data_IF_730096343188
#
_entry.id   IF_730096343188
#
_cell.length_a   1.000
_cell.length_b   1.000
_cell.length_c   1.000
_cell.angle_alpha   90.00
_cell.angle_beta   90.00
_cell.angle_gamma   90.00
#
_symmetry.space_group_name_H-M   'P 1'
#
loop_
_entity.id
_entity.type
_entity.pdbx_description
1 polymer ?
#
# COMPACT_ATOMS: atom_id res chain seq x y z
N UNK A 1 8.31 -30.14 2.85
CA UNK A 1 9.52 -30.06 2.07
C UNK A 1 10.03 -30.60 1.09
N UNK A 2 9.83 -31.85 1.19
CA UNK A 2 9.56 -32.82 -0.14
C UNK A 2 9.17 -32.69 -1.71
N UNK A 3 8.01 -31.82 -1.68
CA UNK A 3 7.29 -31.96 -2.98
C UNK A 3 8.06 -29.88 -3.27
N UNK A 4 8.49 -29.36 -2.10
CA UNK A 4 8.97 -27.78 -2.56
C UNK A 4 10.60 -28.43 -3.42
N UNK A 5 11.01 -29.13 -2.92
CA UNK A 5 12.76 -29.83 -2.99
C UNK A 5 12.10 -30.33 -4.58
N UNK A 6 11.93 -31.01 -5.14
CA UNK A 6 10.95 -31.19 -6.49
C UNK A 6 10.63 -30.71 -7.32
N UNK A 7 9.82 -29.38 -6.83
CA UNK A 7 9.70 -28.58 -8.09
C UNK A 7 10.75 -27.20 -8.23
N UNK A 8 11.80 -27.14 -7.41
CA UNK A 8 13.14 -26.76 -7.49
C UNK A 8 14.17 -27.18 -8.30
N UNK A 9 14.27 -28.15 -7.77
CA UNK A 9 15.01 -29.52 -8.91
C UNK A 9 14.22 -29.26 -10.49
N UNK A 10 12.89 -29.84 -10.26
CA UNK A 10 12.68 -29.71 -11.92
C UNK A 10 12.44 -28.74 -12.63
N UNK A 11 12.59 -27.17 -12.07
CA UNK A 11 12.61 -25.83 -12.57
C UNK A 11 13.87 -25.61 -13.36
N UNK A 12 14.81 -26.45 -13.12
CA UNK A 12 16.42 -26.33 -13.53
C UNK A 12 16.14 -27.75 -14.77
N UNK A 13 15.61 -28.43 -14.48
CA UNK A 13 15.96 -29.73 -15.93
C UNK A 13 14.51 -29.33 -17.11
N UNK A 14 15.71 -29.32 -17.92
CA UNK A 14 14.77 -29.18 -19.21
C UNK A 14 15.27 -30.35 -20.30
N UNK A 15 14.65 -29.80 -21.16
CA UNK A 15 14.54 -31.13 -22.42
C UNK A 15 16.51 -31.19 -23.07
N UNK A 16 17.34 -30.32 -22.36
CA UNK A 16 18.65 -30.36 -22.64
C UNK A 16 19.52 -30.51 -20.95
N UNK A 17 18.65 -30.95 -20.26
CA UNK A 17 19.75 -31.23 -18.67
C UNK A 17 19.66 -29.86 -17.71
N UNK A 18 19.77 -29.89 -16.71
CA UNK A 18 20.20 -29.10 -16.04
C UNK A 18 20.62 -27.96 -16.77
N UNK A 19 19.71 -27.08 -16.23
CA UNK A 19 20.28 -25.61 -16.88
C UNK A 19 18.93 -24.58 -16.63
N UNK A 20 19.14 -23.31 -17.74
CA UNK A 20 17.62 -22.09 -17.78
C UNK A 20 17.36 -22.23 -18.57
N UNK A 21 17.03 -23.19 -19.46
CA UNK A 21 16.45 -23.34 -20.46
C UNK A 21 15.19 -23.33 -20.42
N UNK A 22 14.57 -24.05 -19.08
CA UNK A 22 12.83 -24.23 -18.61
C UNK A 22 12.53 -22.34 -18.54
N UNK A 23 13.47 -21.27 -17.73
CA UNK A 23 13.56 -20.14 -17.70
C UNK A 23 13.64 -19.49 -18.98
N UNK A 24 14.44 -19.17 -19.97
CA UNK A 24 14.43 -18.80 -20.94
C UNK A 24 13.02 -18.84 -21.92
N UNK A 25 12.53 -20.01 -21.80
CA UNK A 25 11.09 -20.79 -22.73
C UNK A 25 10.03 -19.45 -21.84
N UNK A 26 9.82 -19.82 -20.15
CA UNK A 26 8.70 -18.74 -19.81
C UNK A 26 8.88 -17.22 -20.40
N UNK A 27 10.25 -16.74 -20.18
CA UNK A 27 10.54 -15.29 -20.26
C UNK A 27 9.89 -15.31 -21.95
N UNK A 28 9.80 -16.02 -22.95
CA UNK A 28 9.46 -16.09 -24.57
C UNK A 28 8.02 -15.45 -24.11
N UNK A 29 7.12 -16.13 -23.65
CA UNK A 29 5.79 -16.03 -23.63
C UNK A 29 5.62 -14.70 -23.34
N UNK A 30 4.38 -13.61 -23.88
CA UNK A 30 4.35 -12.68 -23.68
C UNK A 30 3.45 -12.42 -22.50
N UNK A 31 2.66 -13.22 -22.36
CA UNK A 31 1.59 -13.51 -21.15
C UNK A 31 2.89 -13.50 -20.15
N UNK A 32 3.29 -14.09 -19.59
CA UNK A 32 4.04 -14.20 -18.28
C UNK A 32 5.08 -12.78 -18.76
N UNK A 33 6.15 -12.37 -19.32
CA UNK A 33 6.22 -10.63 -19.21
C UNK A 33 5.50 -9.92 -18.98
N UNK A 34 3.87 -9.50 -19.51
CA UNK A 34 3.43 -8.88 -19.29
C UNK A 34 2.52 -8.72 -17.70
N UNK A 35 2.27 -10.00 -17.23
CA UNK A 35 2.16 -10.73 -15.70
C UNK A 35 3.06 -9.80 -14.91
N UNK A 36 5.01 -10.36 -15.22
CA UNK A 36 5.43 -9.65 -14.32
C UNK A 36 5.81 -8.57 -14.19
N UNK A 37 5.52 -7.39 -15.17
CA UNK A 37 5.74 -6.21 -15.60
C UNK A 37 4.84 -5.20 -14.70
N UNK A 38 3.37 -5.88 -15.28
CA UNK A 38 2.49 -5.05 -14.44
C UNK A 38 2.70 -5.49 -12.86
N UNK A 39 2.58 -6.34 -12.45
CA UNK A 39 3.07 -6.96 -11.19
C UNK A 39 4.13 -6.46 -10.56
N UNK A 40 4.98 -5.81 -10.65
CA UNK A 40 6.25 -4.79 -10.57
C UNK A 40 5.55 -3.48 -10.66
N UNK A 41 5.19 -3.02 -11.70
CA UNK A 41 4.26 -1.81 -11.67
C UNK A 41 3.40 -1.74 -10.82
N UNK A 42 2.25 -2.55 -10.52
CA UNK A 42 1.15 -2.48 -8.98
C UNK A 42 2.32 -2.35 -7.89
N UNK A 43 3.24 -3.01 -7.81
CA UNK A 43 3.47 -2.60 -6.62
C UNK A 43 4.18 -2.09 -5.84
N UNK A 44 5.08 -1.18 -7.72
CA UNK A 44 5.95 0.19 -6.86
C UNK A 44 4.74 0.97 -6.98
N UNK A 45 3.84 1.02 -6.86
CA UNK A 45 2.45 2.01 -7.16
C UNK A 45 1.61 1.90 -5.94
N UNK A 46 1.84 0.48 -5.37
CA UNK A 46 0.56 0.15 -4.09
C UNK A 46 2.20 1.06 -2.90
N UNK A 47 3.35 0.59 -3.24
CA UNK A 47 4.32 1.02 -2.21
C UNK A 47 4.46 2.64 -1.77
N UNK A 48 4.38 3.04 -2.91
CA UNK A 48 3.87 4.73 -2.71
C UNK A 48 3.07 4.82 -2.76
N UNK A 49 1.89 5.08 -2.90
CA UNK A 49 0.82 5.13 -2.64
C UNK A 49 0.31 4.75 -1.37
N UNK A 50 0.73 3.39 -0.55
CA UNK A 50 0.47 3.40 1.07
C UNK A 50 1.47 4.13 1.90
N UNK A 51 2.60 4.39 1.46
CA UNK A 51 3.61 5.31 2.06
C UNK A 51 2.86 6.57 2.50
N UNK A 52 2.14 7.15 1.33
CA UNK A 52 1.80 8.62 1.34
C UNK A 52 0.46 8.57 2.02
N UNK A 53 -0.21 7.33 1.53
CA UNK A 53 -1.83 7.13 2.58
C UNK A 53 -0.78 7.22 3.98
N UNK A 54 -0.05 6.20 4.18
CA UNK A 54 0.61 5.84 6.09
C UNK A 54 0.98 7.35 6.36
N UNK A 55 1.85 7.80 5.48
CA UNK A 55 2.14 9.48 6.38
C UNK A 55 1.26 10.26 6.58
N UNK A 56 0.42 10.57 5.93
CA UNK A 56 -0.85 11.56 6.04
C UNK A 56 -1.83 10.99 7.51
N UNK A 57 -1.79 9.84 7.56
CA UNK A 57 -2.54 9.25 8.94
C UNK A 57 -1.71 9.26 10.04
N UNK A 58 -0.82 9.26 10.10
CA UNK A 58 0.42 9.25 10.68
C UNK A 58 0.79 10.69 11.58
N UNK A 59 0.65 11.44 10.46
CA UNK A 59 1.18 13.30 10.71
C UNK A 59 -0.20 13.37 11.42
N UNK A 60 -1.47 13.11 10.75
CA UNK A 60 -2.62 13.47 11.58
C UNK A 60 -2.78 13.13 12.59
N UNK A 61 -2.69 12.30 12.71
CA UNK A 61 -2.86 11.43 14.85
C UNK A 61 -1.84 11.97 15.72
N UNK A 62 -0.30 12.23 15.12
CA UNK A 62 0.86 13.16 16.09
C UNK A 62 0.26 14.76 16.23
N UNK A 63 0.30 15.36 15.07
CA UNK A 63 0.30 16.60 15.25
C UNK A 63 -1.13 17.40 15.45
N UNK A 64 -1.97 16.62 14.84
CA UNK A 64 -3.74 17.47 15.38
C UNK A 64 -4.01 16.99 16.32
N UNK A 65 -4.64 17.56 17.44
CA UNK A 65 -5.14 17.47 18.46
C UNK A 65 -6.34 17.12 18.19
N UNK A 66 -6.51 15.58 18.15
CA UNK A 66 -8.26 15.20 18.66
C UNK A 66 -8.47 15.22 19.43
N UNK A 67 -10.28 14.99 19.33
CA UNK A 67 -10.71 14.81 21.17
C UNK A 67 -10.49 13.77 20.97
N UNK A 68 -11.02 12.92 22.83
CA UNK A 68 -10.80 11.43 22.94
C UNK A 68 -11.50 10.31 22.02
N UNK A 69 -12.86 11.10 21.45
CA UNK A 69 -13.79 10.30 20.74
C UNK A 69 -13.49 10.07 19.60
N UNK A 70 -13.09 11.19 18.71
CA UNK A 70 -12.66 11.62 17.46
C UNK A 70 -11.21 10.71 17.26
N UNK A 71 -10.40 10.66 18.18
CA UNK A 71 -9.08 9.98 18.12
C UNK A 71 -9.11 8.49 18.32
N UNK A 72 -10.18 8.32 18.87
CA UNK A 72 -10.17 6.80 19.30
C UNK A 72 -10.75 6.24 17.73
N UNK A 73 -11.64 6.49 16.90
CA UNK A 73 -12.41 6.49 15.99
C UNK A 73 -11.45 6.36 14.83
N UNK A 74 -10.89 7.32 15.01
CA UNK A 74 -9.45 7.59 13.71
C UNK A 74 -8.84 6.41 13.95
N UNK A 75 -8.35 5.95 14.93
CA UNK A 75 -7.82 4.55 14.85
C UNK A 75 -8.37 3.36 14.83
N UNK A 76 -9.21 3.36 15.16
CA UNK A 76 -10.61 1.84 14.51
C UNK A 76 -10.38 1.59 13.29
N UNK A 77 -10.64 2.89 12.46
CA UNK A 77 -10.79 3.12 11.25
C UNK A 77 -9.69 2.53 10.33
N UNK A 78 -8.41 3.42 10.69
CA UNK A 78 -7.48 3.36 10.37
C UNK A 78 -6.58 2.26 10.46
N UNK A 79 -7.05 1.33 11.51
CA UNK A 79 -6.33 -0.30 11.74
C UNK A 79 -7.25 -1.12 11.55
N UNK A 80 -8.83 -1.26 10.75
CA UNK A 80 -9.83 -1.71 10.42
C UNK A 80 -8.99 -2.48 9.36
N UNK A 81 -8.80 -2.41 8.23
CA UNK A 81 -7.86 -3.40 6.73
C UNK A 81 -7.11 -4.28 7.57
N UNK A 82 -6.37 -3.93 8.77
CA UNK A 82 -4.97 -4.87 9.19
C UNK A 82 -5.99 -5.98 9.80
N UNK A 83 -7.53 -5.84 10.52
CA UNK A 83 -8.05 -7.08 11.25
C UNK A 83 -8.76 -7.48 10.26
N UNK A 84 -9.11 -7.27 8.95
CA UNK A 84 -10.20 -7.93 8.16
C UNK A 84 -9.37 -8.92 7.04
N UNK A 85 -9.68 -9.94 7.39
CA UNK A 85 -8.99 -11.43 5.83
C UNK A 85 -8.99 -10.25 4.22
N UNK A 86 -7.71 -10.63 3.76
CA UNK A 86 -6.96 -9.79 3.25
C UNK A 86 -8.67 -10.09 1.99
N UNK A 87 -8.95 -10.58 1.26
CA UNK A 87 -9.84 -10.85 0.73
C UNK A 87 -11.65 -9.93 0.71
N UNK A 88 -11.27 -10.01 1.78
CA UNK A 88 -12.97 -8.71 1.94
C UNK A 88 -12.45 -7.39 1.60
N UNK A 89 -11.47 -6.93 1.60
CA UNK A 89 -11.64 -5.86 1.48
C UNK A 89 -11.87 -5.76 -0.55
N UNK A 90 -11.27 -6.93 -1.23
CA UNK A 90 -11.15 -7.17 -2.31
C UNK A 90 -13.08 -7.47 -2.82
N UNK A 91 -13.81 -8.22 -2.43
CA UNK A 91 -14.59 -8.19 -1.96
C UNK A 91 -15.78 -7.28 -2.11
N UNK A 92 -15.68 -6.44 -0.92
CA UNK A 92 -15.83 -5.39 -0.92
C UNK A 92 -16.05 -4.04 -1.87
N UNK A 93 -15.03 -4.10 -2.27
CA UNK A 93 -14.63 -2.61 -3.15
C UNK A 93 -15.49 -3.46 -4.50
N UNK A 94 -15.42 -4.91 -5.02
CA UNK A 94 -16.38 -5.65 -6.06
C UNK A 94 -17.80 -5.28 -5.79
N UNK A 95 -18.51 -5.42 -4.52
CA UNK A 95 -19.57 -5.43 -4.28
C UNK A 95 -19.88 -3.31 -4.36
N UNK A 96 -19.26 -2.57 -3.70
CA UNK A 96 -19.43 -1.18 -3.81
C UNK A 96 -19.43 -0.59 -4.91
N UNK A 97 -18.35 -1.01 -5.29
CA UNK A 97 -17.67 -0.04 -6.93
C UNK A 97 -17.74 -1.01 -7.80
N UNK A 98 -18.46 -2.37 -8.29
CA UNK A 98 -18.30 -3.19 -9.39
C UNK A 98 -19.54 -2.63 -10.47
N UNK A 99 -19.58 -3.58 -11.76
CA UNK A 99 -20.23 -3.39 -12.57
C UNK A 99 -22.06 -3.22 -12.01
N UNK A 100 -22.05 -4.15 -11.04
CA UNK A 100 -23.65 -4.25 -10.20
C UNK A 100 -23.20 -3.43 -9.02
N UNK A 101 -22.63 -2.86 -8.80
CA UNK A 101 -22.15 -2.00 -7.36
C UNK A 101 -22.92 -1.10 -6.80
N UNK A 102 -22.94 -1.41 -5.65
CA UNK A 102 -24.42 -0.37 -4.53
C UNK A 102 -23.98 0.77 -4.91
N UNK A 103 -22.65 1.47 -4.95
CA UNK A 103 -22.47 3.09 -4.94
C UNK A 103 -22.47 3.38 -6.19
N UNK A 104 -21.64 2.43 -7.58
CA UNK A 104 -21.55 3.10 -9.11
C UNK A 104 -23.34 2.73 -9.40
N UNK A 105 -23.97 1.42 -9.33
CA UNK A 105 -24.80 1.56 -9.91
C UNK A 105 -26.50 2.76 -9.63
N UNK A 106 -26.33 2.50 -7.84
CA UNK A 106 -27.64 2.78 -7.19
C UNK A 106 -27.06 4.45 -7.20
N UNK A 107 -26.27 4.62 -6.63
CA UNK A 107 -25.46 6.12 -6.29
C UNK A 107 -25.18 7.12 -7.33
N UNK A 108 -24.10 6.61 -7.99
CA UNK A 108 -23.76 7.31 -9.16
C UNK A 108 -24.18 7.12 -10.35
N UNK A 109 -25.39 6.36 -10.77
CA UNK A 109 -26.01 6.36 -11.92
C UNK A 109 -25.31 5.46 -12.99
N UNK A 110 -23.61 5.02 -12.70
CA UNK A 110 -22.53 4.07 -13.76
C UNK A 110 -22.92 3.14 -13.73
N UNK A 111 -23.12 2.75 -15.47
CA UNK A 111 -23.80 1.64 -15.40
C UNK A 111 -22.19 0.44 -16.25
N UNK A 112 -21.17 1.57 -16.80
CA UNK A 112 -20.45 0.92 -17.38
C UNK A 112 -19.10 0.94 -16.77
N UNK A 113 -19.31 0.78 -15.78
CA UNK A 113 -18.11 0.82 -14.89
C UNK A 113 -17.12 -0.46 -14.61
N UNK A 114 -15.76 -0.52 -14.51
CA UNK A 114 -15.18 -1.91 -14.41
C UNK A 114 -13.85 -1.56 -12.85
N UNK A 115 -14.28 -2.49 -12.20
CA UNK A 115 -13.14 -2.06 -10.85
C UNK A 115 -11.86 -3.10 -11.33
N UNK A 116 -12.02 -4.24 -12.21
CA UNK A 116 -11.39 -5.24 -12.37
C UNK A 116 -9.99 -4.39 -12.76
N UNK A 117 -8.95 -5.02 -13.21
CA UNK A 117 -7.80 -4.89 -13.38
C UNK A 117 -7.15 -4.17 -12.27
N UNK A 118 -6.05 -3.48 -13.34
CA UNK A 118 -4.66 -2.45 -12.69
C UNK A 118 -5.20 -1.87 -11.72
N UNK A 119 -5.86 -0.28 -11.87
CA UNK A 119 -6.19 0.59 -10.91
C UNK A 119 -7.22 -0.46 -9.77
N UNK A 120 -7.95 -1.19 -10.23
CA UNK A 120 -8.45 -1.84 -9.39
C UNK A 120 -8.03 -2.85 -7.89
N UNK A 121 -7.10 -3.60 -8.21
CA UNK A 121 -5.93 -4.29 -7.47
C UNK A 121 -5.10 -3.08 -6.87
N UNK A 122 -4.44 -1.72 -7.34
CA UNK A 122 -4.03 -0.85 -6.68
C UNK A 122 -4.86 -0.29 -5.93
N UNK A 123 -5.55 0.39 -5.90
CA UNK A 123 -6.56 0.20 -4.91
C UNK A 123 -7.25 -0.34 -3.85
N UNK A 124 -7.41 -1.37 -4.17
CA UNK A 124 -7.85 -2.38 -3.02
C UNK A 124 -6.02 -3.09 -2.25
N UNK A 125 -4.88 -3.22 -2.73
CA UNK A 125 -3.91 -2.94 -2.35
C UNK A 125 -3.29 -1.77 -1.19
N UNK A 126 -3.08 -0.75 -1.90
CA UNK A 126 -3.08 0.26 -1.07
C UNK A 126 -3.71 0.50 -0.04
N UNK A 127 -5.27 0.47 0.24
CA UNK A 127 -6.02 0.08 1.51
C UNK A 127 -5.46 -1.11 2.33
N UNK A 128 -4.99 -2.37 1.51
CA UNK A 128 -4.90 -3.09 2.71
C UNK A 128 -3.41 -2.92 3.41
N UNK A 129 -2.63 -2.04 2.44
CA UNK A 129 -1.09 -2.24 3.29
C UNK A 129 -0.61 -0.71 3.87
N UNK A 130 -2.00 0.72 3.70
CA UNK A 130 -1.17 1.14 4.41
C UNK A 130 -1.30 1.83 5.74
N UNK A 131 -2.51 0.79 6.68
CA UNK A 131 -1.98 0.93 8.24
C UNK A 131 -0.42 0.61 8.42
N UNK A 132 0.32 -0.72 7.70
CA UNK A 132 1.25 -1.30 8.36
C UNK A 132 2.25 -0.02 8.23
N UNK A 133 2.41 1.16 6.86
CA UNK A 133 3.44 1.79 6.94
C UNK A 133 3.04 2.97 7.46
N UNK A 134 1.21 3.34 7.91
CA UNK A 134 0.95 4.08 9.29
C UNK A 134 1.44 4.30 10.51
N UNK A 135 1.19 2.66 10.66
CA UNK A 135 2.05 2.33 12.22
C UNK A 135 3.74 2.53 12.34
N UNK A 136 4.46 2.39 11.35
CA UNK A 136 6.03 2.17 11.39
C UNK A 136 6.02 3.95 11.14
N UNK A 137 5.40 5.02 10.36
CA UNK A 137 5.62 6.20 10.29
C UNK A 137 5.25 6.99 11.46
N UNK A 138 4.32 6.22 12.16
CA UNK A 138 3.79 6.98 13.53
C UNK A 138 4.54 6.60 14.69
N UNK A 139 5.71 5.51 14.77
CA UNK A 139 6.26 5.36 16.07
C UNK A 139 8.02 6.03 15.37
N UNK A 140 8.21 6.29 14.22
CA UNK A 140 9.15 7.42 13.90
C UNK A 140 8.87 8.78 14.05
N UNK A 141 7.79 9.37 13.99
CA UNK A 141 6.97 10.22 14.11
C UNK A 141 7.70 11.17 15.94
N UNK A 142 6.82 10.24 16.21
CA UNK A 142 6.68 9.96 18.08
C UNK A 142 8.32 10.12 18.79
N UNK A 143 8.42 9.62 17.81
CA UNK A 143 10.85 9.17 17.87
C UNK A 143 10.97 10.74 18.07
N UNK A 144 10.85 11.68 17.17
CA UNK A 144 11.45 13.09 17.04
C UNK A 144 11.17 13.79 17.83
N UNK A 145 12.26 14.25 18.78
CA UNK A 145 12.97 15.28 19.65
C UNK A 145 11.67 16.71 19.36
N UNK A 146 10.68 17.03 19.96
CA UNK A 146 10.01 18.14 20.12
C UNK A 146 10.71 19.36 19.53
N UNK A 147 11.97 19.81 20.71
CA UNK A 147 12.97 20.55 20.20
C UNK A 147 13.18 21.03 18.93
N UNK A 148 13.62 20.27 19.04
CA UNK A 148 14.22 20.40 17.00
C UNK A 148 13.08 21.11 16.21
N UNK A 149 11.60 20.83 16.28
CA UNK A 149 10.33 21.51 15.81
C UNK A 149 10.52 22.77 16.44
N UNK A 150 10.30 22.81 17.66
CA UNK A 150 10.23 24.39 18.39
C UNK A 150 11.31 25.20 18.26
N UNK A 151 12.57 24.59 18.12
CA UNK A 151 13.96 25.72 17.44
C UNK A 151 13.65 26.17 16.44
N UNK A 152 12.85 25.61 15.12
CA UNK A 152 12.99 25.51 13.77
C UNK A 152 11.84 26.77 14.03
N UNK A 153 10.62 26.38 14.53
CA UNK A 153 10.05 27.78 14.54
C UNK A 153 9.92 28.85 15.22
N UNK A 154 10.69 28.75 16.22
CA UNK A 154 11.38 29.76 16.90
C UNK A 154 12.34 31.03 15.85
N UNK A 155 13.06 30.31 14.82
CA UNK A 155 14.14 31.13 13.45
C UNK A 155 12.59 31.79 12.78
N UNK A 156 11.17 31.47 13.00
CA UNK A 156 10.72 31.89 12.17
C UNK A 156 9.74 30.85 11.02
N UNK A 157 10.30 29.48 10.80
CA UNK A 157 9.69 28.75 9.75
C UNK A 157 8.13 28.43 10.33
N UNK A 158 7.20 28.15 9.01
CA UNK A 158 6.12 27.72 8.98
C UNK A 158 5.95 26.34 9.21
N UNK A 159 5.01 25.86 9.56
CA UNK A 159 4.43 24.51 9.75
C UNK A 159 4.91 23.46 8.68
N UNK A 160 4.49 23.81 7.76
CA UNK A 160 5.04 23.28 6.33
C UNK A 160 6.40 23.24 5.87
N UNK A 161 7.24 24.14 6.15
CA UNK A 161 8.67 24.34 6.21
C UNK A 161 9.08 23.16 7.18
N UNK A 162 9.06 23.44 8.81
CA UNK A 162 9.62 22.44 9.28
C UNK A 162 8.88 20.99 9.48
N UNK A 163 7.90 20.58 8.76
CA UNK A 163 7.76 19.24 7.90
C UNK A 163 8.87 19.15 7.09
N UNK A 164 8.88 19.91 6.03
CA UNK A 164 9.69 19.46 4.71
C UNK A 164 11.06 19.29 5.06
N UNK A 165 11.64 20.26 5.96
CA UNK A 165 13.16 20.34 6.25
C UNK A 165 13.76 19.51 7.76
N UNK A 166 12.82 19.28 8.53
CA UNK A 166 12.83 19.03 9.55
C UNK A 166 12.51 17.32 9.45
N UNK A 167 11.05 17.54 9.48
CA UNK A 167 10.48 16.26 10.11
C UNK A 167 10.58 15.03 9.08
N UNK A 168 10.31 15.60 7.81
CA UNK A 168 10.34 14.75 6.75
C UNK A 168 12.16 14.03 6.10
N UNK A 169 12.86 14.75 6.84
CA UNK A 169 14.41 14.42 6.80
C UNK A 169 14.43 13.39 7.70
N UNK A 170 13.76 13.45 8.32
CA UNK A 170 13.96 12.93 10.10
C UNK A 170 13.44 11.79 10.11
N UNK A 171 12.34 10.86 9.21
CA UNK A 171 11.45 10.36 9.11
C UNK A 171 12.07 9.33 7.67
N UNK A 172 12.84 9.64 6.58
CA UNK A 172 13.32 9.40 5.44
C UNK A 172 14.82 8.41 5.88
N UNK A 173 15.25 7.63 5.70
CA UNK A 173 16.09 6.42 5.83
C UNK A 173 17.06 7.04 5.18
#
# INVERSE_FOLDING_TARGET
>A
LYPLAILLVDSFVGDGGFGFSVFKKIFKIPTFTTAITNTLKVGFLVGILSTIVGLLFAYVEVYLRMNKFVGGLFKVVSMLPVVSPPFVLSLSMIMLFGKAGIITRHILGIYDNSVYGFWGIAVVQTLTFFPVCYMMLKGLLKNIDPSLEEAARDMGATRFKVFTSVTLPLVLP
#
